data_IF_720552784786
#
_entry.id   IF_720552784786
#
_cell.length_a   1.000
_cell.length_b   1.000
_cell.length_c   1.000
_cell.angle_alpha   90.00
_cell.angle_beta   90.00
_cell.angle_gamma   90.00
#
_symmetry.space_group_name_H-M   'P 1'
#
loop_
_entity.id
_entity.type
_entity.pdbx_description
1 polymer ?
#
# COMPACT_ATOMS: atom_id res chain seq x y z
N UNK A 1 8.36 4.64 -8.63
CA UNK A 1 7.74 3.30 -8.52
C UNK A 1 8.87 2.36 -8.26
N UNK A 2 9.01 1.03 -7.44
CA UNK A 2 10.34 0.66 -7.59
C UNK A 2 11.03 -0.34 -8.65
N UNK A 3 10.09 -0.11 -10.37
CA UNK A 3 10.61 -0.52 -11.30
C UNK A 3 11.31 0.63 -11.88
N UNK A 4 11.31 1.95 -11.42
CA UNK A 4 12.21 3.16 -11.91
C UNK A 4 13.64 3.34 -10.95
N UNK A 5 14.07 1.92 -10.10
CA UNK A 5 14.88 2.50 -9.32
C UNK A 5 16.07 1.90 -9.59
N UNK A 6 15.90 0.91 -10.57
CA UNK A 6 17.35 0.84 -11.66
C UNK A 6 18.18 1.20 -11.86
N UNK A 7 17.91 2.90 -11.85
CA UNK A 7 18.95 4.05 -12.32
C UNK A 7 19.47 4.39 -10.74
N UNK A 8 19.15 3.80 -9.70
CA UNK A 8 19.42 4.36 -8.29
C UNK A 8 20.51 3.07 -7.51
N UNK A 9 21.35 3.84 -7.34
CA UNK A 9 22.34 2.90 -5.94
C UNK A 9 21.43 2.63 -5.11
N UNK A 10 22.09 1.68 -3.94
CA UNK A 10 20.80 0.84 -2.88
C UNK A 10 21.80 2.19 -1.79
N UNK A 11 22.28 2.56 -2.01
CA UNK A 11 22.56 4.23 -0.82
C UNK A 11 21.54 5.43 -1.06
N UNK A 12 21.08 5.39 -2.56
CA UNK A 12 20.07 6.58 -2.47
C UNK A 12 18.99 5.94 -2.15
N UNK A 13 18.33 4.65 -2.56
CA UNK A 13 17.55 4.18 -2.48
C UNK A 13 17.11 3.78 -0.55
N UNK A 14 17.85 3.68 0.22
CA UNK A 14 18.02 3.36 1.53
C UNK A 14 18.20 4.62 2.35
N UNK A 15 18.68 6.20 1.70
CA UNK A 15 19.17 6.87 1.80
C UNK A 15 17.64 8.05 1.24
N UNK A 16 16.62 7.94 0.67
CA UNK A 16 15.48 8.37 0.29
C UNK A 16 14.09 7.58 0.90
N UNK A 17 14.43 6.48 1.12
CA UNK A 17 13.29 5.59 2.25
C UNK A 17 13.82 6.05 3.58
N UNK A 18 14.90 6.48 4.42
CA UNK A 18 15.31 6.50 6.04
C UNK A 18 14.73 8.04 5.91
N UNK A 19 14.50 8.58 4.56
CA UNK A 19 14.32 10.33 4.92
C UNK A 19 12.62 10.34 5.37
N UNK A 20 12.06 9.32 4.96
CA UNK A 20 10.34 9.08 5.28
C UNK A 20 10.11 9.13 6.51
N UNK A 21 9.05 9.49 7.56
CA UNK A 21 8.53 9.22 8.34
C UNK A 21 7.03 8.49 8.08
N UNK A 22 7.01 7.20 8.90
CA UNK A 22 6.08 5.79 9.01
C UNK A 22 5.00 6.44 9.71
N UNK A 23 4.03 6.59 9.37
CA UNK A 23 2.34 6.22 10.33
C UNK A 23 2.17 4.74 10.17
N UNK A 24 1.71 4.07 11.62
CA UNK A 24 1.19 3.00 11.81
C UNK A 24 0.17 2.88 12.34
N UNK A 25 -0.68 2.25 11.74
CA UNK A 25 -2.34 1.62 12.42
C UNK A 25 -2.56 0.12 12.53
N UNK A 26 -2.69 -0.05 13.71
CA UNK A 26 -3.38 -1.63 13.87
C UNK A 26 -5.23 -2.18 13.71
N UNK A 27 -5.09 -3.01 12.27
CA UNK A 27 -5.93 -3.52 11.79
C UNK A 27 -5.91 -4.70 12.00
N UNK A 28 -7.60 -5.04 11.60
CA UNK A 28 -7.70 -6.70 11.99
C UNK A 28 -7.50 -6.94 10.31
N UNK A 29 -7.05 -8.03 9.64
CA UNK A 29 -6.54 -8.10 8.28
C UNK A 29 -8.00 -8.30 7.67
N UNK A 30 -9.24 -8.48 8.26
CA UNK A 30 -10.91 -8.70 7.66
C UNK A 30 -11.79 -7.61 7.91
N UNK A 31 -10.88 -6.27 8.16
CA UNK A 31 -11.51 -4.75 8.58
C UNK A 31 -11.14 -3.65 7.34
N UNK A 32 -10.67 -4.47 6.37
CA UNK A 32 -10.79 -3.73 5.05
C UNK A 32 -11.38 -3.14 5.30
N UNK A 33 -13.09 -3.27 4.68
CA UNK A 33 -14.01 -2.18 4.75
C UNK A 33 -14.50 -1.43 6.17
N UNK A 34 -13.93 -1.70 6.98
CA UNK A 34 -14.55 -1.37 8.52
C UNK A 34 -13.36 -0.16 8.80
N UNK A 35 -13.48 1.05 8.66
CA UNK A 35 -12.90 2.03 9.21
C UNK A 35 -12.45 3.21 8.13
N UNK A 36 -11.88 4.06 9.05
CA UNK A 36 -11.84 5.84 7.88
C UNK A 36 -10.23 5.36 7.76
N UNK A 37 -9.57 4.62 8.93
CA UNK A 37 -8.25 4.79 8.17
C UNK A 37 -8.51 3.36 7.62
N UNK A 38 -9.02 2.75 7.57
CA UNK A 38 -8.34 1.62 6.34
C UNK A 38 -9.61 2.08 4.85
N UNK A 39 -10.38 2.84 4.95
CA UNK A 39 -10.63 3.10 3.86
C UNK A 39 -9.65 4.18 2.67
N UNK A 40 -8.76 5.34 3.71
CA UNK A 40 -7.84 6.00 3.24
C UNK A 40 -6.47 5.44 2.96
N UNK A 41 -6.51 4.39 3.56
CA UNK A 41 -5.11 3.19 2.77
C UNK A 41 -5.85 2.80 1.33
N UNK A 42 -6.85 2.13 0.90
CA UNK A 42 -7.38 2.13 0.03
C UNK A 42 -7.50 3.00 -0.89
N UNK A 43 -7.78 4.35 -0.86
CA UNK A 43 -7.76 5.15 -1.43
C UNK A 43 -6.29 5.64 -1.76
N UNK A 44 -5.34 5.53 -0.88
CA UNK A 44 -4.21 5.66 -0.94
C UNK A 44 -3.29 4.99 -2.69
N UNK A 45 -4.09 3.18 -2.17
CA UNK A 45 -3.73 2.10 -3.15
C UNK A 45 -4.34 2.38 -4.27
N UNK A 46 -5.19 2.60 -4.24
CA UNK A 46 -5.69 3.18 -5.77
C UNK A 46 -5.54 4.39 -6.86
N UNK A 47 -4.72 5.25 -5.68
CA UNK A 47 -3.84 6.38 -6.52
C UNK A 47 -2.72 6.38 -7.81
N UNK A 48 -3.30 6.61 -8.66
CA UNK A 48 -2.41 6.31 -9.91
C UNK A 48 -0.96 7.56 -9.53
N UNK A 49 -1.28 8.70 -9.37
CA UNK A 49 -0.34 9.35 -8.89
C UNK A 49 -0.15 9.64 -7.45
N UNK A 50 0.85 10.12 -6.59
CA UNK A 50 1.32 10.75 -5.61
C UNK A 50 0.11 11.58 -5.16
N UNK A 51 -0.41 10.78 -3.91
CA UNK A 51 -1.53 11.81 -3.01
C UNK A 51 -1.34 12.32 -2.66
N UNK A 52 -1.48 13.61 -1.80
CA UNK A 52 -1.62 14.64 -0.70
C UNK A 52 -1.95 13.57 0.96
N UNK A 53 -1.04 13.22 1.61
CA UNK A 53 -1.93 12.99 2.96
C UNK A 53 -0.81 14.07 4.09
N UNK A 54 -2.56 14.03 5.58
CA UNK A 54 -1.61 14.60 6.55
C UNK A 54 -2.05 13.37 7.74
N UNK A 55 -0.62 13.30 8.39
CA UNK A 55 -0.83 12.39 9.34
C UNK A 55 -0.82 13.03 11.05
N UNK A 56 -1.38 12.65 11.81
CA UNK A 56 -1.52 13.32 13.32
C UNK A 56 -0.73 12.02 14.10
N UNK A 57 0.21 12.31 14.26
CA UNK A 57 0.84 10.86 15.33
C UNK A 57 0.33 10.85 16.87
N UNK A 58 0.59 9.80 17.23
CA UNK A 58 -0.07 9.74 18.50
C UNK A 58 0.98 10.12 19.86
N UNK A 59 2.22 10.22 19.07
CA UNK A 59 3.56 10.33 20.06
C UNK A 59 4.61 10.27 19.18
N UNK A 60 5.69 11.38 19.59
CA UNK A 60 6.72 11.84 18.90
C UNK A 60 7.54 10.69 18.18
N UNK A 61 7.80 10.78 16.69
CA UNK A 61 7.93 9.59 15.92
C UNK A 61 9.57 9.36 16.60
N UNK A 62 9.75 7.72 16.17
CA UNK A 62 11.07 7.94 16.87
C UNK A 62 11.74 6.20 16.22
N UNK A 63 13.03 6.90 16.09
CA UNK A 63 13.91 5.43 14.55
C UNK A 63 14.04 4.27 15.78
N UNK A 64 13.43 3.02 15.72
CA UNK A 64 14.10 1.93 15.56
C UNK A 64 14.59 1.36 14.68
N UNK A 65 15.46 0.63 15.11
CA UNK A 65 16.69 0.51 14.27
C UNK A 65 16.39 -0.91 14.15
N UNK A 66 15.63 -1.68 13.08
CA UNK A 66 15.47 -3.22 13.22
C UNK A 66 16.01 -3.64 11.43
N UNK A 67 17.64 -3.52 12.03
CA UNK A 67 18.23 -4.42 10.74
C UNK A 67 17.94 -5.77 10.68
N UNK A 68 17.22 -6.24 9.88
CA UNK A 68 16.61 -7.33 9.60
C UNK A 68 16.54 -7.70 7.92
N UNK A 69 17.06 -8.89 7.27
CA UNK A 69 16.76 -8.84 5.64
C UNK A 69 15.54 -8.88 5.45
N UNK A 70 14.43 -9.13 6.32
CA UNK A 70 13.53 -8.97 5.66
C UNK A 70 12.73 -7.82 5.97
N UNK A 71 13.00 -6.69 6.09
CA UNK A 71 12.28 -5.59 6.57
C UNK A 71 13.15 -4.41 5.50
N UNK A 72 12.44 -3.65 4.70
CA UNK A 72 12.35 -2.66 4.38
C UNK A 72 12.76 -1.56 5.33
N UNK A 73 14.23 -0.95 4.51
CA UNK A 73 14.59 0.93 5.40
C UNK A 73 13.54 1.40 5.35
N UNK A 74 12.81 1.79 6.57
CA UNK A 74 11.93 3.17 7.04
C UNK A 74 13.20 4.38 8.09
N UNK A 75 12.56 5.33 7.63
CA UNK A 75 12.63 6.45 8.93
C UNK A 75 11.54 6.34 10.03
N UNK A 76 12.05 7.48 10.60
CA UNK A 76 11.13 7.47 11.82
C UNK A 76 9.53 6.28 12.00
N UNK A 77 9.27 5.77 13.04
CA UNK A 77 7.94 6.05 12.87
C UNK A 77 6.87 5.66 13.97
N UNK A 78 5.93 6.29 14.30
CA UNK A 78 4.68 6.14 15.07
C UNK A 78 3.47 5.55 14.63
N UNK A 79 2.57 5.37 15.62
CA UNK A 79 1.19 5.41 15.79
C UNK A 79 0.44 6.26 15.60
N UNK A 80 -0.24 6.01 14.82
CA UNK A 80 -1.17 7.40 13.83
C UNK A 80 -2.29 7.36 14.82
N UNK A 81 -3.08 8.85 15.12
CA UNK A 81 -4.46 9.29 15.88
C UNK A 81 -5.21 9.38 14.38
N UNK A 82 -5.01 9.96 13.45
CA UNK A 82 -5.90 10.18 12.41
C UNK A 82 -4.69 10.23 11.27
N UNK A 83 -5.67 10.02 9.71
CA UNK A 83 -5.05 10.30 8.32
C UNK A 83 -6.15 11.11 7.76
N UNK A 84 -6.04 12.00 6.57
CA UNK A 84 -6.29 12.28 5.92
C UNK A 84 -5.88 12.39 4.28
N UNK A 85 -6.38 11.87 3.69
CA UNK A 85 -6.15 11.65 2.13
C UNK A 85 -6.60 12.81 1.38
N UNK A 86 -6.28 13.94 0.68
CA UNK A 86 -6.72 14.59 -0.57
C UNK A 86 -6.10 14.19 -1.87
N UNK A 87 -6.82 14.99 -3.02
CA UNK A 87 -6.71 14.77 -4.35
C UNK A 87 -6.08 13.32 -5.09
N UNK A 88 -7.18 12.18 -4.56
CA UNK A 88 -5.97 10.92 -5.24
C UNK A 88 -7.82 10.72 -6.51
N UNK A 89 -6.47 11.04 -7.37
CA UNK A 89 -6.78 10.43 -8.67
C UNK A 89 -6.85 8.67 -8.98
N UNK A 90 -8.21 7.84 -8.83
CA UNK A 90 -7.39 6.24 -9.19
C UNK A 90 -7.14 5.67 -10.09
N UNK A 91 -6.27 5.40 -10.33
CA UNK A 91 -5.97 4.22 -11.37
C UNK A 91 -6.99 3.65 -12.09
N UNK A 92 -7.98 3.99 -13.33
CA UNK A 92 -9.26 3.13 -13.65
C UNK A 92 -9.18 2.15 -13.73
N UNK A 93 -8.01 1.08 -14.25
CA UNK A 93 -8.13 -0.43 -14.32
C UNK A 93 -8.29 -0.71 -13.17
N UNK A 94 -7.30 -0.45 -11.82
CA UNK A 94 -7.78 -0.78 -10.70
C UNK A 94 -8.93 -0.77 -10.44
N UNK A 95 -9.49 0.65 -10.40
CA UNK A 95 -10.68 1.02 -9.76
C UNK A 95 -11.92 -0.17 -10.19
N UNK A 96 -11.78 -0.25 -11.76
CA UNK A 96 -12.87 -1.22 -12.17
C UNK A 96 -12.64 -2.79 -11.26
N UNK A 97 -11.34 -3.06 -11.06
CA UNK A 97 -11.19 -4.11 -10.78
C UNK A 97 -11.43 -4.60 -9.07
N UNK A 98 -11.29 -3.03 -8.42
CA UNK A 98 -12.22 -2.67 -6.99
C UNK A 98 -13.20 -2.82 -6.91
N UNK A 99 -14.40 -2.40 -8.29
CA UNK A 99 -15.77 -2.21 -8.48
C UNK A 99 -15.96 -3.71 -8.48
N UNK A 100 -15.96 -4.44 -8.75
CA UNK A 100 -15.87 -5.98 -9.23
C UNK A 100 -15.84 -6.47 -8.02
N UNK A 101 -16.88 -7.01 -7.36
CA UNK A 101 -17.08 -7.76 -5.84
C UNK A 101 -16.93 -9.26 -6.38
N UNK A 102 -17.23 -9.94 -7.46
CA UNK A 102 -17.95 -11.03 -8.05
C UNK A 102 -16.40 -11.67 -8.60
N UNK A 103 -15.11 -10.70 -8.87
CA UNK A 103 -14.00 -11.22 -9.38
C UNK A 103 -13.19 -11.93 -8.33
N UNK A 104 -12.70 -12.81 -8.67
CA UNK A 104 -11.38 -13.76 -7.81
C UNK A 104 -10.33 -12.32 -7.79
N UNK A 105 -9.61 -13.14 -6.61
CA UNK A 105 -8.29 -11.94 -6.70
C UNK A 105 -7.38 -12.03 -7.80
N UNK A 106 -7.24 -13.40 -7.81
CA UNK A 106 -6.57 -14.38 -9.02
C UNK A 106 -6.70 -13.79 -10.35
N UNK A 107 -7.78 -13.27 -10.78
CA UNK A 107 -8.70 -13.24 -11.77
C UNK A 107 -8.29 -11.04 -11.99
N UNK A 108 -8.15 -10.71 -11.05
CA UNK A 108 -8.14 -9.24 -10.89
C UNK A 108 -6.45 -9.11 -11.22
N UNK A 109 -5.63 -9.70 -10.38
CA UNK A 109 -3.91 -9.78 -10.57
C UNK A 109 -3.80 -10.02 -12.20
N UNK A 110 -4.58 -10.89 -12.64
CA UNK A 110 -4.18 -11.45 -14.01
C UNK A 110 -3.96 -10.40 -15.28
N UNK A 111 -5.52 -10.12 -14.55
CA UNK A 111 -5.92 -8.63 -15.96
C UNK A 111 -5.21 -7.95 -15.74
N UNK A 112 -4.31 -6.90 -14.61
CA UNK A 112 -4.01 -5.90 -14.66
C UNK A 112 -2.51 -6.29 -14.87
N UNK A 113 -1.80 -7.57 -14.76
CA UNK A 113 -0.55 -7.72 -15.74
C UNK A 113 -0.80 -7.64 -16.99
N UNK A 114 -2.00 -8.48 -17.43
CA UNK A 114 -1.76 -8.29 -18.79
C UNK A 114 -2.30 -6.87 -19.66
N UNK A 115 -2.09 -5.99 -18.66
CA UNK A 115 -3.22 -4.77 -18.83
C UNK A 115 -1.69 -3.67 -18.70
N UNK A 116 -0.49 -4.46 -18.72
CA UNK A 116 1.05 -3.35 -18.34
C UNK A 116 0.57 -2.91 -16.63
N UNK A 117 0.08 -2.74 -16.22
CA UNK A 117 0.17 -2.28 -14.71
C UNK A 117 1.33 -2.61 -14.20
N UNK A 118 2.15 -1.69 -13.54
CA UNK A 118 3.22 -2.38 -12.79
C UNK A 118 3.10 -3.03 -11.59
N UNK A 119 3.89 -3.98 -12.03
CA UNK A 119 4.13 -5.20 -10.79
C UNK A 119 3.85 -4.35 -9.60
N UNK A 120 4.73 -3.77 -8.76
CA UNK A 120 4.92 -3.10 -7.59
C UNK A 120 3.13 -2.26 -7.30
N UNK A 121 2.33 -2.10 -8.51
CA UNK A 121 1.03 -1.59 -8.13
C UNK A 121 -0.43 -2.43 -8.20
N UNK A 122 0.44 -4.01 -8.48
CA UNK A 122 -0.56 -4.28 -8.55
C UNK A 122 -0.31 -5.02 -7.23
N UNK A 123 0.95 -5.39 -6.30
CA UNK A 123 0.74 -5.79 -5.30
C UNK A 123 0.61 -4.81 -4.11
N UNK A 124 0.63 -3.71 -4.50
CA UNK A 124 0.23 -2.68 -3.42
C UNK A 124 -1.03 -2.85 -3.10
N UNK A 125 -1.70 -2.76 -4.24
CA UNK A 125 -3.24 -2.61 -4.69
C UNK A 125 -3.85 -4.10 -3.42
N UNK A 126 -3.11 -5.38 -4.24
CA UNK A 126 -3.30 -6.67 -3.87
C UNK A 126 -3.47 -6.97 -2.10
N UNK A 127 -2.21 -6.19 -1.52
CA UNK A 127 -1.58 -6.07 -0.26
C UNK A 127 -3.01 -4.88 0.43
N UNK A 128 -3.40 -4.18 -0.30
CA UNK A 128 -4.87 -3.01 0.35
C UNK A 128 -5.46 -3.78 0.46
N UNK A 129 -6.15 -4.94 0.15
CA UNK A 129 -7.17 -5.29 -0.26
C UNK A 129 -7.93 -5.19 -1.12
N UNK A 130 -7.70 -4.94 -2.07
CA UNK A 130 -8.84 -3.88 -3.22
C UNK A 130 -9.48 -5.35 -4.34
N UNK A 131 -8.72 -6.25 -4.06
CA UNK A 131 -9.14 -7.19 -4.90
C UNK A 131 -9.69 -8.74 -4.52
N UNK A 132 -10.47 -9.29 -4.76
CA UNK A 132 -11.29 -10.11 -4.17
C UNK A 132 -13.12 -10.11 -4.30
N UNK A 133 -13.36 -11.17 -3.63
CA UNK A 133 -14.78 -11.63 -3.54
C UNK A 133 -15.56 -10.71 -2.64
N UNK A 134 -16.10 -9.55 -2.58
CA UNK A 134 -16.87 -8.71 -1.72
C UNK A 134 -16.35 -8.90 -0.57
N UNK A 135 -16.87 -9.51 0.38
CA UNK A 135 -16.92 -9.72 1.92
C UNK A 135 -16.21 -10.82 2.41
N UNK A 136 -15.11 -11.32 1.09
CA UNK A 136 -14.30 -12.28 1.32
C UNK A 136 -12.54 -11.41 1.25
N UNK A 137 -12.78 -10.26 1.15
CA UNK A 137 -11.73 -9.19 0.46
C UNK A 137 -10.68 -8.85 2.38
N UNK A 138 -9.67 -8.89 2.38
CA UNK A 138 -8.57 -9.22 3.58
C UNK A 138 -7.44 -8.34 3.25
N UNK A 139 -6.22 -7.32 4.36
CA UNK A 139 -5.47 -6.93 4.30
C UNK A 139 -4.75 -7.78 3.49
N UNK A 140 -3.57 -7.83 2.59
CA UNK A 140 -2.64 -9.20 2.62
C UNK A 140 -0.96 -8.99 2.99
N UNK A 141 -0.38 -9.41 4.00
CA UNK A 141 0.99 -9.07 4.26
C UNK A 141 2.06 -8.91 2.96
N UNK A 142 2.59 -7.94 3.14
CA UNK A 142 3.29 -7.66 2.06
C UNK A 142 4.19 -8.80 1.24
N UNK A 143 4.85 -9.23 1.71
CA UNK A 143 5.62 -10.81 1.81
C UNK A 143 4.74 -11.63 0.94
N UNK A 144 3.65 -11.72 1.23
CA UNK A 144 2.50 -12.46 0.43
C UNK A 144 1.92 -12.22 -0.44
N UNK A 145 2.16 -10.70 -0.46
CA UNK A 145 1.66 -9.51 -1.94
C UNK A 145 2.73 -9.90 -2.95
N UNK A 146 3.72 -9.83 -2.44
CA UNK A 146 4.91 -10.27 -3.73
C UNK A 146 4.92 -11.66 -4.32
N UNK A 147 4.93 -12.64 -3.28
CA UNK A 147 4.79 -14.05 -3.95
C UNK A 147 3.79 -14.32 -4.50
N UNK A 148 2.57 -13.23 -4.73
CA UNK A 148 1.14 -14.09 -5.22
C UNK A 148 0.82 -13.12 -6.57
N UNK A 149 1.48 -12.11 -6.68
CA UNK A 149 1.81 -11.56 -8.37
C UNK A 149 2.82 -11.50 -8.96
#
# INVERSE_FOLDING_TARGET
>A
MPERWRAFSIEQIVSARSKLVRGMHKSKVTSVEKGRIEEQVRDLALADRPAEAELMFSKKPFVKMALNDEVQPFGPSADIKALDVYNVKANRQVEKLYLDVDAAASTAIKELYEKDIPVSKIQQSFSAGLFGLGRRRKFVPTRWSITAV
#
